data_IF_507763218999
#
_entry.id   IF_507763218999
#
_cell.length_a   1.000
_cell.length_b   1.000
_cell.length_c   1.000
_cell.angle_alpha   90.00
_cell.angle_beta   90.00
_cell.angle_gamma   90.00
#
_symmetry.space_group_name_H-M   'P 1'
#
loop_
_entity.id
_entity.type
_entity.pdbx_description
1 polymer ?
#
# COMPACT_ATOMS: atom_id res chain seq x y z
N UNK A 1 -7.26 -15.69 -25.96
CA UNK A 1 -8.41 -16.77 -25.35
C UNK A 1 -8.37 -18.03 -25.34
N UNK A 2 -8.27 -18.72 -24.30
CA UNK A 2 -8.42 -19.84 -24.38
C UNK A 2 -9.08 -20.84 -24.76
N UNK A 3 -9.04 -22.23 -25.18
CA UNK A 3 -9.83 -22.94 -25.79
C UNK A 3 -10.78 -23.89 -24.29
N UNK A 4 -11.67 -24.50 -24.39
CA UNK A 4 -12.80 -25.05 -23.70
C UNK A 4 -11.95 -26.22 -22.97
N UNK A 5 -10.99 -27.20 -23.93
CA UNK A 5 -10.59 -28.16 -23.29
C UNK A 5 -9.24 -27.47 -22.15
N UNK A 6 -8.85 -26.20 -22.65
CA UNK A 6 -7.99 -25.34 -21.60
C UNK A 6 -8.00 -25.04 -20.71
N UNK A 7 -9.49 -24.41 -20.71
CA UNK A 7 -10.15 -24.39 -19.52
C UNK A 7 -10.47 -24.94 -18.80
N UNK A 8 -10.94 -26.38 -18.94
CA UNK A 8 -11.19 -27.43 -18.10
C UNK A 8 -9.92 -27.63 -17.50
N UNK A 9 -8.91 -28.15 -18.38
CA UNK A 9 -7.66 -28.54 -17.65
C UNK A 9 -7.51 -27.66 -16.64
N UNK A 10 -7.21 -26.05 -17.49
CA UNK A 10 -6.76 -25.33 -15.57
C UNK A 10 -7.58 -25.28 -14.54
N UNK A 11 -9.03 -25.53 -14.72
CA UNK A 11 -9.59 -25.84 -13.80
C UNK A 11 -9.50 -26.94 -12.83
N UNK A 12 -9.07 -27.88 -13.47
CA UNK A 12 -9.16 -29.51 -12.86
C UNK A 12 -7.47 -29.47 -12.49
N UNK A 13 -7.23 -28.57 -12.28
CA UNK A 13 -5.60 -28.18 -11.61
C UNK A 13 -5.77 -27.90 -10.03
N UNK A 14 -5.45 -28.77 -8.92
CA UNK A 14 -4.96 -28.68 -7.26
C UNK A 14 -4.25 -27.70 -7.39
N UNK A 15 -3.72 -27.15 -5.92
CA UNK A 15 -2.95 -25.99 -5.69
C UNK A 15 -1.36 -26.87 -5.59
N UNK A 16 -1.22 -27.83 -5.07
CA UNK A 16 -0.10 -28.52 -5.15
C UNK A 16 0.63 -29.17 -6.60
N UNK A 17 -0.59 -29.31 -7.60
CA UNK A 17 0.28 -29.08 -9.00
C UNK A 17 0.81 -28.31 -9.60
N UNK A 18 0.64 -26.75 -8.74
CA UNK A 18 1.24 -25.56 -9.47
C UNK A 18 2.61 -25.20 -8.69
N UNK A 19 3.81 -26.76 -9.23
CA UNK A 19 4.96 -26.56 -9.21
C UNK A 19 5.55 -25.27 -10.03
N UNK A 20 7.05 -25.25 -9.33
CA UNK A 20 7.53 -24.23 -9.99
C UNK A 20 7.69 -24.55 -11.59
N UNK A 21 7.98 -25.95 -11.89
CA UNK A 21 8.19 -26.76 -13.10
C UNK A 21 6.84 -26.94 -14.02
N UNK A 22 6.02 -26.77 -13.44
CA UNK A 22 4.22 -26.28 -13.90
C UNK A 22 4.49 -25.58 -14.75
N UNK A 23 4.80 -24.05 -13.46
CA UNK A 23 5.08 -22.94 -14.44
C UNK A 23 5.91 -22.86 -15.76
N UNK A 24 6.95 -23.25 -14.95
CA UNK A 24 8.19 -22.72 -16.45
C UNK A 24 7.59 -24.01 -17.59
N UNK A 25 7.49 -24.98 -17.79
CA UNK A 25 6.86 -25.89 -18.46
C UNK A 25 5.67 -25.06 -19.39
N UNK A 26 4.26 -24.65 -18.42
CA UNK A 26 3.27 -24.18 -19.19
C UNK A 26 3.26 -22.95 -19.74
N UNK A 27 4.05 -21.89 -18.85
CA UNK A 27 3.54 -20.65 -18.69
C UNK A 27 4.89 -19.43 -19.05
N UNK A 28 6.09 -20.58 -19.49
CA UNK A 28 7.01 -19.67 -19.85
C UNK A 28 7.78 -19.86 -21.48
N UNK A 29 8.58 -18.96 -21.93
CA UNK A 29 9.34 -19.20 -22.96
C UNK A 29 10.54 -19.80 -23.04
N UNK A 30 11.04 -20.96 -23.46
CA UNK A 30 12.13 -21.78 -23.03
C UNK A 30 12.91 -22.32 -24.26
N UNK A 31 13.76 -22.40 -24.61
CA UNK A 31 14.43 -23.41 -25.38
C UNK A 31 14.71 -24.53 -25.21
N UNK A 32 13.87 -25.17 -25.98
CA UNK A 32 13.43 -26.96 -26.33
C UNK A 32 14.92 -27.40 -27.07
N UNK A 33 16.47 -28.14 -26.36
CA UNK A 33 17.35 -28.43 -26.60
C UNK A 33 17.56 -29.35 -27.68
N UNK A 34 16.44 -30.13 -27.52
CA UNK A 34 16.19 -31.73 -28.48
C UNK A 34 15.62 -30.92 -29.58
N UNK A 35 14.70 -30.11 -29.70
CA UNK A 35 14.14 -29.42 -30.59
C UNK A 35 14.80 -28.71 -31.31
N UNK A 36 15.72 -27.76 -30.51
CA UNK A 36 17.04 -26.65 -31.04
C UNK A 36 15.68 -25.65 -31.42
N UNK A 37 14.67 -25.15 -30.39
CA UNK A 37 13.99 -23.71 -30.98
C UNK A 37 13.52 -23.57 -29.54
N UNK A 38 12.96 -22.42 -29.87
CA UNK A 38 12.02 -21.95 -28.84
C UNK A 38 10.65 -22.24 -28.88
N UNK A 39 10.24 -22.54 -27.30
CA UNK A 39 8.76 -23.26 -26.91
C UNK A 39 7.92 -21.61 -26.66
N UNK A 40 7.22 -21.84 -27.35
CA UNK A 40 5.57 -20.60 -26.79
C UNK A 40 5.02 -21.27 -25.47
N UNK A 41 4.83 -19.80 -24.63
CA UNK A 41 3.80 -20.89 -23.85
C UNK A 41 3.17 -21.18 -23.76
N UNK A 42 2.33 -22.57 -23.45
CA UNK A 42 1.09 -23.16 -23.29
C UNK A 42 -0.06 -21.89 -22.87
N UNK A 43 0.34 -21.26 -21.44
CA UNK A 43 -0.74 -20.82 -20.95
C UNK A 43 0.07 -18.86 -20.94
N UNK A 44 -0.78 -18.07 -21.83
CA UNK A 44 -0.27 -16.90 -21.06
C UNK A 44 -1.27 -16.02 -20.46
N UNK A 45 -0.49 -15.72 -18.88
CA UNK A 45 -1.16 -15.08 -17.69
C UNK A 45 -2.62 -14.04 -18.12
N UNK A 46 -2.32 -13.58 -19.07
CA UNK A 46 -3.04 -12.91 -19.79
C UNK A 46 -4.15 -13.14 -20.47
N UNK A 47 -4.26 -14.44 -20.86
CA UNK A 47 -5.55 -15.05 -21.83
C UNK A 47 -6.68 -14.89 -21.39
N UNK A 48 -7.51 -14.31 -21.44
CA UNK A 48 -9.35 -14.26 -20.80
C UNK A 48 -9.80 -15.28 -21.17
N UNK A 49 -10.94 -15.50 -20.08
CA UNK A 49 -11.84 -16.32 -20.51
C UNK A 49 -13.05 -16.16 -19.72
N UNK A 50 -14.14 -16.24 -19.51
CA UNK A 50 -15.32 -16.09 -18.61
C UNK A 50 -15.59 -17.72 -17.58
N UNK A 51 -15.58 -17.37 -16.18
CA UNK A 51 -16.25 -18.73 -15.76
C UNK A 51 -17.97 -18.50 -15.57
N UNK A 52 -18.62 -18.95 -15.51
CA UNK A 52 -20.00 -19.32 -15.55
C UNK A 52 -20.49 -19.38 -14.05
N UNK A 53 -21.52 -19.28 -13.77
CA UNK A 53 -21.98 -19.50 -12.09
C UNK A 53 -21.27 -20.96 -11.61
N UNK A 54 -20.54 -20.65 -10.38
CA UNK A 54 -20.20 -21.85 -9.63
C UNK A 54 -19.57 -22.51 -10.72
N UNK A 55 -18.91 -22.52 -11.77
CA UNK A 55 -17.99 -22.98 -12.24
C UNK A 55 -16.51 -23.66 -11.50
N UNK A 56 -16.42 -22.49 -10.50
CA UNK A 56 -15.10 -22.72 -9.64
C UNK A 56 -16.20 -22.24 -8.28
N UNK A 57 -15.34 -21.41 -7.68
CA UNK A 57 -15.82 -21.01 -6.36
C UNK A 57 -16.66 -19.56 -6.46
N UNK A 58 -16.53 -19.27 -7.87
CA UNK A 58 -17.37 -17.52 -8.22
C UNK A 58 -18.60 -17.84 -8.09
N UNK A 59 -19.49 -16.99 -7.42
CA UNK A 59 -20.85 -17.28 -7.46
C UNK A 59 -21.94 -16.49 -8.65
N UNK A 60 -20.90 -15.48 -9.40
CA UNK A 60 -21.66 -14.62 -10.50
C UNK A 60 -21.15 -15.84 -11.55
N UNK A 61 -21.24 -15.19 -12.94
CA UNK A 61 -20.52 -14.82 -14.04
C UNK A 61 -19.71 -14.21 -14.18
N UNK A 62 -18.51 -14.30 -14.74
CA UNK A 62 -17.28 -13.49 -14.55
C UNK A 62 -15.98 -13.44 -15.63
N UNK A 63 -15.89 -12.44 -15.85
CA UNK A 63 -14.72 -12.45 -16.94
C UNK A 63 -13.33 -12.56 -16.19
N UNK A 64 -12.26 -13.20 -16.49
CA UNK A 64 -11.06 -13.60 -15.92
C UNK A 64 -9.70 -13.51 -17.12
N UNK A 65 -8.45 -14.07 -16.27
CA UNK A 65 -7.48 -14.46 -17.02
C UNK A 65 -6.97 -15.80 -16.50
N UNK A 66 -5.86 -16.08 -17.04
CA UNK A 66 -5.10 -17.67 -16.70
C UNK A 66 -4.58 -16.87 -15.42
N UNK A 67 -4.24 -15.96 -15.36
CA UNK A 67 -2.90 -15.67 -14.05
C UNK A 67 -3.87 -15.37 -12.75
N UNK A 68 -5.23 -14.66 -13.33
CA UNK A 68 -6.09 -14.82 -11.98
C UNK A 68 -6.56 -15.87 -11.55
N UNK A 69 -7.09 -17.14 -12.47
CA UNK A 69 -7.16 -18.16 -12.08
C UNK A 69 -6.38 -18.99 -11.09
N UNK A 70 -4.74 -18.85 -11.64
CA UNK A 70 -3.68 -19.46 -11.10
C UNK A 70 -3.31 -19.16 -9.58
N UNK A 71 -3.42 -17.60 -9.47
CA UNK A 71 -3.36 -16.87 -7.88
C UNK A 71 -4.43 -17.36 -7.34
N UNK A 72 -5.93 -17.31 -7.49
CA UNK A 72 -7.17 -18.08 -6.72
C UNK A 72 -6.83 -19.28 -6.24
N UNK A 73 -6.25 -20.22 -7.68
CA UNK A 73 -6.03 -21.79 -7.14
C UNK A 73 -4.63 -21.91 -5.82
N UNK A 74 -3.47 -21.00 -6.19
CA UNK A 74 -2.34 -21.76 -5.57
C UNK A 74 -2.37 -21.04 -4.63
N UNK A 75 -2.83 -19.24 -4.43
CA UNK A 75 -2.99 -18.43 -3.02
C UNK A 75 -4.19 -18.73 -2.02
N UNK A 76 -5.31 -19.23 -2.56
CA UNK A 76 -6.33 -18.78 -2.11
C UNK A 76 -7.22 -20.45 -1.59
N UNK A 77 -7.17 -21.39 -2.49
CA UNK A 77 -7.79 -22.43 -2.46
C UNK A 77 -7.12 -23.92 -1.90
N UNK A 78 -5.81 -23.18 -1.67
CA UNK A 78 -5.00 -24.14 -0.87
C UNK A 78 -5.73 -23.80 0.93
N UNK A 79 -5.82 -22.86 0.85
CA UNK A 79 -6.26 -22.40 2.26
C UNK A 79 -7.76 -22.60 2.54
N UNK A 80 -8.41 -23.46 3.47
CA UNK A 80 -10.10 -23.35 2.70
C UNK A 80 -10.58 -22.39 3.18
N UNK A 81 -10.62 -21.80 4.81
CA UNK A 81 -11.15 -20.86 5.10
C UNK A 81 -10.99 -19.35 4.84
N UNK A 82 -9.99 -18.90 4.00
CA UNK A 82 -9.43 -18.02 3.19
C UNK A 82 -9.89 -18.11 2.11
N UNK A 83 -9.91 -19.10 1.14
CA UNK A 83 -11.30 -19.33 0.23
C UNK A 83 -12.37 -19.19 0.68
N UNK A 84 -13.11 -19.32 1.55
CA UNK A 84 -14.48 -19.17 2.15
C UNK A 84 -14.56 -17.28 2.48
N UNK A 85 -13.72 -16.67 2.85
CA UNK A 85 -14.11 -15.00 3.32
C UNK A 85 -13.32 -14.46 1.89
N UNK A 86 -12.76 -14.62 1.17
CA UNK A 86 -12.49 -14.19 -0.18
C UNK A 86 -13.08 -14.40 -1.40
N UNK A 87 -13.67 -15.98 -1.39
CA UNK A 87 -14.16 -16.23 -2.90
C UNK A 87 -13.18 -16.34 -4.05
N UNK A 88 -14.13 -15.79 -4.91
CA UNK A 88 -13.40 -15.48 -6.15
C UNK A 88 -12.45 -14.44 -6.56
N UNK A 89 -11.22 -13.76 -7.11
CA UNK A 89 -11.11 -12.83 -6.87
C UNK A 89 -10.73 -12.72 -8.61
N UNK A 90 -11.03 -11.73 -8.82
CA UNK A 90 -11.04 -11.46 -10.50
C UNK A 90 -10.89 -9.93 -11.02
N UNK A 91 -10.49 -9.26 -9.61
CA UNK A 91 -9.56 -8.44 -10.51
C UNK A 91 -7.98 -8.13 -10.66
N UNK A 92 -7.25 -7.07 -11.00
CA UNK A 92 -5.63 -6.89 -10.93
C UNK A 92 -5.35 -7.23 -9.76
N UNK A 93 -4.25 -8.46 -9.76
CA UNK A 93 -3.18 -8.10 -8.13
C UNK A 93 -2.58 -6.74 -7.70
N UNK A 94 -2.67 -5.85 -7.41
CA UNK A 94 -1.98 -4.67 -7.41
C UNK A 94 -1.18 -4.07 -6.30
N UNK A 95 -0.96 -3.96 -5.46
CA UNK A 95 -0.11 -3.60 -4.32
C UNK A 95 -1.51 -2.68 -3.66
N UNK A 96 -1.96 -2.05 -4.33
CA UNK A 96 -3.12 -1.82 -3.83
C UNK A 96 -4.04 -2.65 -3.10
N UNK A 97 -4.17 -3.75 -4.31
CA UNK A 97 -5.69 -4.77 -3.96
C UNK A 97 -4.84 -5.86 -2.73
N UNK A 98 -4.09 -6.14 -2.99
CA UNK A 98 -3.36 -6.80 -2.23
C UNK A 98 -3.42 -6.20 -0.65
N UNK A 99 -2.90 -5.18 -0.58
CA UNK A 99 -3.45 -4.43 0.60
C UNK A 99 -4.68 -4.03 1.33
N UNK A 100 -5.60 -4.07 0.18
CA UNK A 100 -6.57 -4.11 0.49
C UNK A 100 -7.28 -5.76 1.25
N UNK A 101 -7.24 -6.66 0.00
CA UNK A 101 -6.96 -7.51 0.85
C UNK A 101 -6.88 -8.32 2.05
N UNK A 102 -5.65 -8.05 2.18
CA UNK A 102 -4.91 -7.99 3.69
C UNK A 102 -5.31 -7.43 4.67
N UNK A 103 -5.60 -6.32 4.61
CA UNK A 103 -6.14 -4.99 5.53
C UNK A 103 -7.53 -5.28 6.15
N UNK A 104 -8.18 -5.21 5.02
CA UNK A 104 -10.01 -5.24 4.89
C UNK A 104 -10.36 -6.51 4.94
N UNK A 105 -9.99 -7.62 4.31
CA UNK A 105 -10.91 -8.68 4.30
C UNK A 105 -10.05 -9.33 5.27
N UNK A 106 -8.85 -9.99 5.11
CA UNK A 106 -8.33 -11.50 6.22
C UNK A 106 -8.11 -10.48 7.38
N UNK A 107 -7.77 -9.09 8.08
CA UNK A 107 -7.46 -8.50 8.84
C UNK A 107 -8.46 -8.62 9.73
N UNK A 108 -9.69 -8.50 9.01
CA UNK A 108 -11.14 -8.42 10.04
C UNK A 108 -11.80 -10.35 10.21
N UNK A 109 -11.38 -10.70 9.21
CA UNK A 109 -11.48 -12.45 9.41
C UNK A 109 -10.67 -13.12 10.34
N UNK A 110 -9.46 -12.67 11.09
CA UNK A 110 -8.62 -13.26 11.85
C UNK A 110 -9.40 -12.22 13.52
N UNK A 111 -9.76 -11.06 13.59
CA UNK A 111 -9.95 -10.48 14.38
C UNK A 111 -11.50 -11.27 14.63
N UNK A 112 -12.25 -11.36 13.87
CA UNK A 112 -13.17 -12.25 13.91
C UNK A 112 -13.43 -13.68 14.47
N UNK A 113 -12.21 -14.33 14.26
CA UNK A 113 -12.21 -15.62 14.54
C UNK A 113 -12.69 -16.49 13.19
N UNK A 114 -13.14 -15.95 12.02
CA UNK A 114 -13.12 -16.91 10.68
C UNK A 114 -11.93 -16.99 10.13
N UNK A 115 -10.62 -16.87 10.49
CA UNK A 115 -9.47 -17.66 9.82
C UNK A 115 -8.68 -17.42 11.30
N UNK A 116 -7.62 -18.26 11.21
CA UNK A 116 -6.18 -18.41 12.42
C UNK A 116 -5.04 -18.28 12.11
N UNK A 117 -4.48 -17.99 13.41
CA UNK A 117 -3.15 -16.67 12.46
C UNK A 117 -2.12 -18.24 11.35
N UNK A 118 -2.15 -19.75 11.78
CA UNK A 118 -2.03 -20.05 11.03
C UNK A 118 -2.40 -20.23 9.42
N UNK A 119 -3.39 -19.88 9.11
CA UNK A 119 -4.30 -19.23 8.05
C UNK A 119 -3.37 -18.42 7.39
N UNK A 120 -2.83 -16.91 7.87
CA UNK A 120 -2.11 -16.32 7.62
C UNK A 120 -1.05 -16.67 7.57
N UNK A 121 -0.16 -17.47 8.55
CA UNK A 121 1.00 -18.20 8.03
C UNK A 121 1.23 -18.91 6.76
N UNK A 122 0.51 -19.54 6.39
CA UNK A 122 0.45 -20.45 5.09
C UNK A 122 0.25 -19.33 3.84
N UNK A 123 -1.08 -18.39 4.13
CA UNK A 123 -0.97 -17.21 2.96
C UNK A 123 0.21 -16.50 2.62
N UNK A 124 0.95 -16.01 3.63
CA UNK A 124 2.18 -15.05 3.65
C UNK A 124 3.30 -16.42 3.18
N UNK A 125 3.38 -17.49 3.43
CA UNK A 125 4.41 -18.44 2.93
C UNK A 125 4.23 -18.10 1.40
N UNK A 126 2.86 -19.06 0.71
CA UNK A 126 2.59 -18.60 -0.29
C UNK A 126 2.71 -17.96 -1.55
N UNK A 127 1.75 -16.75 -0.72
CA UNK A 127 2.32 -15.30 -1.53
C UNK A 127 3.93 -14.79 -1.83
N UNK A 128 4.53 -15.28 -0.70
CA UNK A 128 6.16 -14.98 -0.83
C UNK A 128 6.81 -16.11 -1.98
N UNK A 129 6.36 -17.29 -1.43
CA UNK A 129 7.20 -18.35 -2.95
C UNK A 129 6.13 -18.16 -4.36
N UNK A 130 5.00 -17.27 -4.37
CA UNK A 130 4.51 -16.93 -5.69
C UNK A 130 5.62 -15.87 -6.06
N UNK A 131 5.32 -14.77 -5.39
CA UNK A 131 6.43 -13.46 -6.04
C UNK A 131 8.46 -13.58 -6.10
N UNK A 132 8.73 -14.80 -5.14
CA UNK A 132 10.02 -15.17 -5.43
C UNK A 132 10.15 -15.83 -6.78
N UNK A 133 9.27 -17.14 -7.11
CA UNK A 133 9.39 -18.28 -8.06
C UNK A 133 8.83 -18.03 -9.11
N UNK A 134 7.72 -17.62 -9.29
CA UNK A 134 6.94 -17.01 -10.70
C UNK A 134 7.38 -15.68 -11.53
N UNK A 135 8.14 -15.15 -10.76
CA UNK A 135 8.57 -13.46 -10.87
C UNK A 135 9.17 -13.22 -12.53
N UNK A 136 9.90 -14.60 -13.04
CA UNK A 136 10.59 -14.81 -14.02
C UNK A 136 9.86 -14.73 -15.90
N UNK A 137 8.56 -15.55 -15.19
CA UNK A 137 7.47 -16.24 -15.78
C UNK A 137 6.14 -14.98 -16.51
N UNK A 138 6.21 -14.39 -15.45
CA UNK A 138 5.45 -13.26 -14.94
C UNK A 138 5.41 -11.88 -15.35
N UNK A 139 6.71 -11.29 -14.87
CA UNK A 139 7.26 -9.99 -14.98
C UNK A 139 7.44 -9.28 -15.87
N UNK A 140 6.94 -8.00 -16.92
CA UNK A 140 7.33 -8.18 -17.74
C UNK A 140 8.66 -7.21 -17.40
N UNK A 141 9.58 -7.07 -18.46
CA UNK A 141 10.77 -6.51 -18.50
C UNK A 141 10.49 -4.85 -18.83
N UNK A 142 11.87 -3.85 -18.49
CA UNK A 142 11.98 -2.58 -19.28
C UNK A 142 11.31 -2.47 -20.72
N UNK A 143 10.66 -1.71 -20.84
CA UNK A 143 10.90 -1.43 -22.57
C UNK A 143 11.57 -0.22 -23.36
N UNK A 144 11.72 -0.30 -24.29
CA UNK A 144 12.72 0.71 -24.98
C UNK A 144 11.40 2.55 -24.74
N UNK A 145 10.86 2.41 -24.56
CA UNK A 145 9.42 3.50 -24.45
C UNK A 145 9.58 4.20 -22.79
N UNK A 146 9.95 2.97 -21.99
CA UNK A 146 9.82 3.37 -20.81
C UNK A 146 11.37 3.36 -20.16
N UNK A 147 12.54 3.92 -20.89
CA UNK A 147 13.67 3.64 -20.51
C UNK A 147 14.34 5.08 -21.35
N UNK A 148 13.54 5.66 -22.05
CA UNK A 148 14.46 7.11 -22.34
C UNK A 148 13.78 7.77 -22.30
N UNK A 149 13.78 9.19 -22.52
CA UNK A 149 13.32 10.55 -22.47
C UNK A 149 12.39 10.65 -23.63
N UNK A 150 11.17 10.73 -23.70
CA UNK A 150 10.55 10.70 -24.50
C UNK A 150 10.04 11.98 -25.57
N UNK A 151 10.57 12.55 -26.70
CA UNK A 151 11.08 13.44 -27.09
C UNK A 151 9.92 14.81 -27.61
N UNK A 152 8.47 14.19 -27.29
CA UNK A 152 7.42 14.81 -27.57
C UNK A 152 7.37 15.52 -26.20
N UNK A 153 6.93 14.85 -25.09
CA UNK A 153 6.94 15.18 -23.39
C UNK A 153 8.48 15.88 -23.49
N UNK A 154 9.61 15.87 -24.01
CA UNK A 154 10.68 16.92 -23.25
C UNK A 154 10.51 17.69 -24.00
N UNK A 155 9.82 18.29 -25.31
CA UNK A 155 9.78 19.37 -26.00
C UNK A 155 8.44 20.35 -25.66
N UNK A 156 7.70 19.72 -24.51
CA UNK A 156 6.64 20.30 -23.93
C UNK A 156 7.25 20.90 -22.31
N UNK A 157 8.45 19.95 -22.07
CA UNK A 157 9.26 20.25 -20.77
C UNK A 157 10.02 21.64 -20.82
N UNK A 158 10.53 21.48 -21.72
CA UNK A 158 11.42 22.66 -21.88
C UNK A 158 10.64 23.98 -22.11
N UNK A 159 9.28 23.81 -23.44
CA UNK A 159 8.80 24.95 -23.66
C UNK A 159 8.43 25.61 -21.92
N UNK A 160 7.87 24.53 -20.84
CA UNK A 160 7.36 25.28 -19.85
C UNK A 160 8.14 25.32 -18.89
N UNK A 161 9.02 25.51 -19.08
CA UNK A 161 10.30 25.63 -18.23
C UNK A 161 11.04 27.16 -19.19
N UNK A 162 10.87 27.55 -20.24
CA UNK A 162 11.16 28.42 -20.57
C UNK A 162 10.14 29.63 -20.14
N UNK A 163 8.93 29.57 -20.73
CA UNK A 163 7.45 30.12 -19.91
C UNK A 163 7.30 30.64 -18.57
N UNK A 164 8.13 29.65 -17.84
CA UNK A 164 7.72 29.58 -15.97
C UNK A 164 9.27 30.17 -15.54
N UNK A 165 10.71 30.56 -16.18
CA UNK A 165 12.02 30.76 -16.28
C UNK A 165 12.31 31.64 -15.07
N UNK A 166 11.25 32.79 -14.90
CA UNK A 166 11.50 33.54 -13.78
C UNK A 166 10.89 33.49 -11.92
N UNK A 167 9.63 32.64 -12.33
CA UNK A 167 9.45 31.84 -11.31
C UNK A 167 10.24 30.35 -10.67
N UNK A 168 10.80 30.00 -12.22
CA UNK A 168 11.69 28.88 -10.99
C UNK A 168 12.90 29.25 -10.74
N UNK A 169 13.75 30.00 -11.35
CA UNK A 169 14.77 30.94 -10.71
C UNK A 169 14.44 31.35 -9.34
N UNK A 170 13.83 31.75 -8.81
CA UNK A 170 12.70 32.40 -7.64
C UNK A 170 12.82 30.86 -6.37
N UNK A 171 12.60 29.56 -7.14
CA UNK A 171 12.97 28.55 -6.31
C UNK A 171 11.05 27.98 -5.96
N UNK A 172 10.46 28.87 -6.93
CA UNK A 172 8.79 28.61 -7.26
C UNK A 172 8.55 27.06 -6.90
N UNK A 173 8.20 26.70 -5.82
CA UNK A 173 8.29 24.99 -6.02
C UNK A 173 6.31 24.74 -6.13
N UNK A 174 5.84 25.37 -6.46
CA UNK A 174 4.55 25.63 -6.88
C UNK A 174 4.41 25.07 -8.39
N UNK A 175 4.68 26.39 -8.59
CA UNK A 175 5.20 26.36 -10.24
C UNK A 175 5.86 25.05 -10.55
N UNK A 176 6.37 24.81 -10.44
CA UNK A 176 7.50 23.72 -10.29
C UNK A 176 6.71 22.27 -10.53
N UNK A 177 5.90 22.15 -9.59
CA UNK A 177 5.19 20.70 -8.82
C UNK A 177 3.78 20.60 -9.96
N UNK A 178 3.32 21.93 -10.40
CA UNK A 178 2.56 22.00 -11.42
C UNK A 178 3.18 21.01 -12.92
N UNK A 179 4.39 21.70 -12.90
CA UNK A 179 4.90 21.49 -14.07
C UNK A 179 5.13 19.96 -14.54
N UNK A 180 5.39 19.20 -13.23
CA UNK A 180 6.04 18.05 -13.05
C UNK A 180 4.80 16.92 -12.89
N UNK A 181 3.63 17.54 -12.91
CA UNK A 181 2.14 16.86 -12.64
C UNK A 181 1.78 16.94 -13.64
N UNK A 182 1.57 17.90 -14.78
CA UNK A 182 1.44 18.16 -16.38
C UNK A 182 2.71 17.07 -17.05
N UNK A 183 3.62 16.60 -17.24
CA UNK A 183 4.99 15.66 -17.48
C UNK A 183 4.55 14.29 -17.45
N UNK A 184 4.23 14.16 -16.17
CA UNK A 184 3.78 12.98 -15.55
C UNK A 184 2.24 12.15 -16.54
N UNK A 185 1.46 13.15 -16.58
CA UNK A 185 0.12 13.05 -16.60
C UNK A 185 0.31 12.29 -18.24
N UNK A 186 0.82 13.57 -18.94
CA UNK A 186 1.49 13.12 -20.10
C UNK A 186 2.24 12.61 -20.64
N UNK A 187 2.76 11.56 -19.81
CA UNK A 187 3.86 10.53 -20.27
C UNK A 187 2.58 9.42 -20.04
N UNK A 188 2.66 9.01 -18.92
CA UNK A 188 1.22 7.46 -18.62
C UNK A 188 0.25 7.90 -19.81
N UNK A 189 0.05 8.77 -20.42
CA UNK A 189 -0.84 8.75 -21.39
C UNK A 189 -0.32 8.28 -22.85
N UNK A 190 1.03 8.97 -22.98
CA UNK A 190 1.85 8.13 -24.04
C UNK A 190 2.03 7.16 -24.02
N UNK A 191 2.47 6.26 -22.60
CA UNK A 191 2.50 5.25 -22.61
C UNK A 191 1.81 3.74 -21.92
N UNK A 192 0.77 4.31 -21.83
CA UNK A 192 -0.82 3.23 -21.98
C UNK A 192 -0.47 2.16 -22.55
N UNK A 193 -0.24 2.89 -23.56
CA UNK A 193 -0.42 0.91 -24.44
C UNK A 193 1.30 0.01 -23.80
N UNK A 194 2.45 0.62 -23.54
CA UNK A 194 3.21 0.37 -23.07
C UNK A 194 3.43 -1.10 -22.44
N UNK A 195 3.41 -2.65 -22.44
CA UNK A 195 3.72 -3.49 -21.04
C UNK A 195 4.69 -2.81 -19.88
N UNK A 196 5.60 -2.22 -20.05
CA UNK A 196 6.88 -1.64 -19.05
C UNK A 196 5.76 -0.64 -18.31
N UNK A 197 4.84 -0.31 -18.88
CA UNK A 197 4.43 0.52 -17.69
C UNK A 197 3.60 -0.27 -16.66
N UNK A 198 3.29 -1.06 -16.77
CA UNK A 198 3.05 -2.05 -15.79
C UNK A 198 4.19 -2.22 -14.19
N UNK A 199 5.06 -1.90 -14.20
CA UNK A 199 6.46 -2.28 -13.42
C UNK A 199 5.97 -1.19 -12.59
N UNK A 200 5.05 0.23 -13.01
CA UNK A 200 5.14 1.10 -12.26
C UNK A 200 3.64 1.15 -11.82
N UNK A 201 2.79 1.04 -12.58
CA UNK A 201 0.66 0.87 -12.49
C UNK A 201 0.82 -0.45 -11.73
N UNK A 202 1.35 -1.27 -11.85
CA UNK A 202 0.74 -2.56 -10.56
C UNK A 202 1.46 -2.28 -9.05
N UNK A 203 2.08 -0.95 -9.05
CA UNK A 203 2.68 -0.43 -7.67
C UNK A 203 3.04 -1.49 -6.69
N UNK A 204 3.95 -2.59 -7.39
CA UNK A 204 4.79 -3.34 -6.89
C UNK A 204 6.46 -3.20 -6.48
N UNK A 205 7.06 -2.24 -7.42
CA UNK A 205 8.33 -1.80 -7.67
C UNK A 205 8.38 -0.51 -8.26
N UNK A 206 9.44 0.64 -8.16
CA UNK A 206 9.40 1.38 -8.67
C UNK A 206 7.70 2.40 -8.75
N UNK A 207 7.75 4.39 -8.47
CA UNK A 207 7.01 5.05 -8.51
C UNK A 207 6.71 5.77 -9.83
N UNK A 208 5.94 5.96 -10.25
CA UNK A 208 6.15 6.27 -11.47
C UNK A 208 6.39 8.28 -11.35
N UNK A 209 5.55 8.71 -10.06
CA UNK A 209 6.17 10.35 -9.72
C UNK A 209 7.12 10.22 -9.26
N UNK A 210 7.87 9.51 -8.97
CA UNK A 210 9.38 9.39 -8.19
C UNK A 210 10.48 8.90 -9.48
N UNK A 211 10.42 7.97 -8.97
CA UNK A 211 11.48 7.23 -9.64
C UNK A 211 11.66 7.26 -11.21
N UNK A 212 10.40 7.05 -12.29
CA UNK A 212 9.95 7.99 -13.42
C UNK A 212 10.29 8.88 -14.10
N UNK A 213 9.81 9.94 -12.93
CA UNK A 213 9.85 10.80 -13.41
C UNK A 213 11.80 11.61 -13.22
N UNK A 214 12.44 11.21 -11.96
CA UNK A 214 13.80 11.48 -11.78
C UNK A 214 14.68 11.18 -12.90
N UNK A 215 14.22 9.72 -13.03
CA UNK A 215 14.78 9.55 -14.58
C UNK A 215 14.96 10.59 -15.90
N UNK A 216 13.61 10.34 -16.19
CA UNK A 216 13.55 10.52 -17.40
C UNK A 216 12.91 11.70 -17.70
N UNK A 217 12.27 12.62 -17.14
CA UNK A 217 11.28 13.83 -16.85
C UNK A 217 12.31 14.74 -16.27
N UNK A 218 12.25 15.12 -15.12
CA UNK A 218 13.04 16.11 -14.60
C UNK A 218 13.74 15.70 -13.00
N UNK A 219 14.36 16.32 -12.53
CA UNK A 219 15.01 16.22 -11.07
C UNK A 219 13.57 17.07 -10.70
N UNK A 220 13.34 18.03 -10.90
CA UNK A 220 12.24 19.33 -9.97
C UNK A 220 12.71 19.72 -8.56
N UNK A 221 12.33 20.30 -7.93
CA UNK A 221 12.23 20.80 -7.11
C UNK A 221 13.19 20.09 -5.50
N UNK A 222 14.44 20.92 -5.13
CA UNK A 222 15.59 20.26 -4.54
C UNK A 222 15.28 21.47 -3.44
N UNK A 223 14.81 21.41 -2.11
CA UNK A 223 15.32 22.12 -0.72
C UNK A 223 16.33 21.86 -0.65
N UNK A 224 16.96 23.45 -0.55
CA UNK A 224 18.31 24.12 0.32
C UNK A 224 18.01 24.62 1.76
N UNK A 225 18.95 23.85 2.17
CA UNK A 225 18.45 24.02 4.16
C UNK A 225 19.33 25.52 4.35
N UNK A 226 20.55 25.80 3.45
CA UNK A 226 21.24 26.87 3.57
C UNK A 226 20.61 28.10 3.06
N UNK A 227 19.62 27.92 2.28
CA UNK A 227 18.63 29.60 1.58
C UNK A 227 17.48 29.29 2.04
N UNK A 228 17.08 28.16 3.04
CA UNK A 228 15.60 27.74 3.22
C UNK A 228 14.61 27.91 1.95
N UNK A 229 14.82 28.56 1.10
CA UNK A 229 14.08 27.83 -0.63
C UNK A 229 14.38 26.55 -1.29
N UNK A 230 13.64 26.86 -2.11
CA UNK A 230 14.04 25.33 -3.48
C UNK A 230 14.95 26.17 -4.95
N UNK A 231 15.91 24.79 -4.98
CA UNK A 231 16.71 24.85 -6.33
C UNK A 231 15.90 23.86 -7.58
N UNK A 232 15.25 24.42 -8.12
CA UNK A 232 14.88 23.84 -9.12
C UNK A 232 15.96 22.95 -10.36
N UNK A 233 15.92 21.68 -10.37
CA UNK A 233 16.50 21.29 -11.06
C UNK A 233 15.65 20.87 -12.33
N UNK A 234 16.04 21.36 -13.82
CA UNK A 234 15.50 20.62 -14.95
C UNK A 234 15.51 19.71 -15.52
N UNK A 235 16.84 18.88 -15.39
CA UNK A 235 17.55 17.84 -16.20
C UNK A 235 17.11 16.85 -15.21
N UNK A 236 17.10 15.04 -15.98
CA UNK A 236 16.66 13.68 -15.55
C UNK A 236 17.90 13.49 -15.31
N UNK A 237 17.92 12.48 -14.95
CA UNK A 237 19.60 11.54 -14.68
C UNK A 237 19.63 10.67 -16.03
N UNK A 238 18.87 10.43 -16.71
CA UNK A 238 19.29 10.46 -18.69
C UNK A 238 19.74 11.01 -19.42
N UNK A 239 19.74 11.96 -18.40
CA UNK A 239 20.26 13.73 -19.50
C UNK A 239 21.61 14.00 -19.13
N UNK A 240 22.33 13.30 -17.50
CA UNK A 240 23.29 13.80 -16.97
C UNK A 240 23.14 14.68 -16.49
N UNK A 241 24.28 15.27 -15.21
CA UNK A 241 24.74 16.36 -14.80
C UNK A 241 25.40 17.62 -15.48
N UNK A 242 25.12 18.72 -15.48
CA UNK A 242 25.83 19.57 -15.56
C UNK A 242 26.62 20.35 -14.58
N UNK A 243 28.04 21.22 -14.73
CA UNK A 243 28.36 21.28 -13.36
C UNK A 243 28.04 22.56 -12.63
N UNK A 244 26.46 23.50 -12.88
CA UNK A 244 26.06 23.87 -12.21
C UNK A 244 24.77 23.13 -11.22
N UNK A 245 24.37 21.80 -11.84
CA UNK A 245 23.18 21.01 -10.99
C UNK A 245 24.18 20.08 -9.93
N UNK A 246 25.64 20.43 -10.16
CA UNK A 246 26.50 19.09 -8.74
C UNK A 246 26.25 19.80 -7.52
N UNK A 247 26.12 21.07 -7.02
CA UNK A 247 25.97 21.22 -6.00
C UNK A 247 24.20 20.92 -5.61
N UNK A 248 23.43 21.23 -6.40
CA UNK A 248 22.24 20.70 -6.18
C UNK A 248 21.70 19.91 -5.48
N UNK A 249 22.53 19.10 -6.36
CA UNK A 249 22.42 16.59 -6.51
C UNK A 249 23.91 17.09 -5.14
N UNK A 250 24.34 17.46 -4.53
CA UNK A 250 25.35 17.30 -3.31
C UNK A 250 24.26 17.77 -2.25
N UNK A 251 23.93 19.21 -2.14
CA UNK A 251 22.23 19.17 -1.02
C UNK A 251 21.33 18.42 -0.77
N UNK A 252 21.30 17.53 -1.80
CA UNK A 252 20.14 16.78 -2.06
C UNK A 252 20.32 15.06 -1.39
N UNK A 253 21.63 14.90 -1.60
CA UNK A 253 22.41 13.98 -1.41
C UNK A 253 22.68 13.64 0.22
N UNK A 254 22.59 14.99 0.77
CA UNK A 254 22.71 15.28 2.21
C UNK A 254 21.33 15.18 3.12
N UNK A 255 20.82 15.78 2.34
CA UNK A 255 18.59 16.15 3.05
C UNK A 255 18.36 14.69 2.57
N UNK A 256 18.50 13.70 1.97
CA UNK A 256 17.91 12.03 2.36
C UNK A 256 19.11 11.61 3.15
N UNK A 257 20.09 11.51 2.87
CA UNK A 257 21.41 10.98 3.63
C UNK A 257 21.40 11.36 5.47
N UNK A 258 20.84 12.85 5.63
CA UNK A 258 20.98 12.92 6.79
C UNK A 258 19.51 12.44 8.32
N UNK A 259 18.57 12.46 7.56
CA UNK A 259 17.38 11.67 8.21
C UNK A 259 17.63 10.16 8.94
N UNK A 260 18.07 9.55 8.18
CA UNK A 260 18.47 8.40 7.86
C UNK A 260 19.37 8.11 8.86
N UNK A 261 20.39 8.94 9.10
CA UNK A 261 21.92 8.63 9.91
C UNK A 261 21.62 9.45 11.34
N UNK A 262 20.81 10.18 11.49
CA UNK A 262 20.76 10.65 12.66
C UNK A 262 18.94 11.02 13.30
N UNK A 263 18.21 10.84 11.97
CA UNK A 263 16.80 10.51 12.64
C UNK A 263 16.51 9.37 13.05
N UNK A 264 16.88 8.83 12.81
CA UNK A 264 16.46 7.61 13.62
C UNK A 264 17.35 7.55 15.45
N UNK A 265 18.13 7.87 15.45
CA UNK A 265 18.03 8.10 17.12
C UNK A 265 16.67 9.09 17.32
N UNK A 266 16.67 10.16 16.95
CA UNK A 266 15.27 10.86 18.07
C UNK A 266 14.49 10.03 17.30
N UNK A 267 13.88 8.86 16.59
CA UNK A 267 12.73 7.97 16.79
C UNK A 267 12.86 7.09 18.08
N UNK A 268 13.86 6.35 18.00
CA UNK A 268 14.31 5.71 19.03
C UNK A 268 14.43 5.97 20.40
N UNK A 269 14.54 7.14 20.66
CA UNK A 269 14.35 8.32 21.59
C UNK A 269 13.17 8.24 22.52
N UNK A 270 12.36 8.86 21.30
CA UNK A 270 11.47 9.21 21.28
C UNK A 270 9.92 7.97 21.83
N UNK A 271 10.72 6.65 20.90
CA UNK A 271 9.91 5.26 21.29
C UNK A 271 10.42 5.20 23.48
N UNK A 272 11.65 5.51 23.42
CA UNK A 272 12.02 5.42 24.64
C UNK A 272 11.25 6.18 26.07
N UNK A 273 10.86 7.43 25.59
CA UNK A 273 10.32 8.20 26.12
C UNK A 273 9.08 8.15 26.14
N UNK A 274 7.95 7.35 25.16
CA UNK A 274 6.88 6.82 25.65
C UNK A 274 6.95 5.50 26.43
N UNK A 275 7.36 4.47 25.99
CA UNK A 275 7.96 3.31 27.28
C UNK A 275 7.92 4.36 29.07
N UNK A 276 8.89 5.26 29.05
CA UNK A 276 8.74 6.07 30.03
C UNK A 276 7.57 6.25 30.75
N UNK A 277 7.04 7.06 29.81
CA UNK A 277 5.32 7.44 30.88
C UNK A 277 4.29 6.54 30.25
N UNK A 278 4.40 5.70 29.67
CA UNK A 278 3.07 4.60 29.36
C UNK A 278 2.65 3.71 30.07
N UNK A 279 4.04 2.45 30.69
CA UNK A 279 4.61 1.53 30.86
C UNK A 279 3.10 0.75 32.30
N UNK A 280 3.15 2.10 32.63
CA UNK A 280 2.07 1.69 34.00
C UNK A 280 0.35 1.85 33.67
N UNK A 281 0.42 2.14 31.92
CA UNK A 281 -0.97 1.92 31.62
C UNK A 281 -1.32 0.21 31.22
N UNK A 282 -1.98 -0.11 31.88
CA UNK A 282 -2.43 -1.37 31.96
C UNK A 282 -3.81 -1.66 32.28
N UNK A 283 -4.53 -2.56 31.08
CA UNK A 283 -5.46 -3.15 31.03
C UNK A 283 -6.30 -4.41 32.48
N UNK A 284 -7.33 -3.75 32.70
CA UNK A 284 -8.02 -4.67 33.86
C UNK A 284 -8.89 -5.91 32.95
N UNK A 285 -9.03 -6.92 33.78
CA UNK A 285 -9.43 -8.48 33.84
C UNK A 285 -10.55 -8.05 32.19
N UNK A 286 -10.71 -8.84 31.09
CA UNK A 286 -11.65 -8.42 29.76
C UNK A 286 -13.44 -8.94 30.25
N UNK A 287 -14.44 -7.37 30.00
CA UNK A 287 -15.54 -7.55 30.10
C UNK A 287 -15.36 -6.40 31.75
N UNK A 288 -14.89 -5.80 32.52
CA UNK A 288 -14.69 -4.47 33.30
C UNK A 288 -15.17 -3.72 33.08
N UNK A 289 -15.75 -2.94 33.59
CA UNK A 289 -16.83 -1.81 33.77
C UNK A 289 -16.14 -0.83 34.34
N UNK A 290 -15.16 0.21 34.72
CA UNK A 290 -15.65 1.39 35.82
C UNK A 290 -16.67 1.53 36.42
N UNK A 291 -17.86 2.52 35.82
CA UNK A 291 -19.10 2.63 36.07
C UNK A 291 -19.06 3.96 35.13
N UNK A 292 -18.11 4.48 34.67
CA UNK A 292 -17.81 6.15 34.48
C UNK A 292 -19.04 6.40 33.56
N UNK A 293 -19.62 7.98 33.89
CA UNK A 293 -20.67 8.22 33.11
C UNK A 293 -20.25 9.09 31.93
N UNK A 294 -18.88 9.15 32.00
CA UNK A 294 -18.54 10.22 30.90
C UNK A 294 -17.93 9.47 30.11
N UNK A 295 -18.38 10.65 28.55
CA UNK A 295 -18.11 9.86 27.51
C UNK A 295 -18.28 10.80 26.58
N UNK A 296 -16.93 10.84 25.09
CA UNK A 296 -16.65 11.59 24.12
C UNK A 296 -17.50 11.62 23.28
N UNK A 297 -18.27 12.70 23.06
CA UNK A 297 -18.95 13.33 21.90
C UNK A 297 -18.50 12.86 20.58
N UNK A 298 -18.47 11.58 19.63
CA UNK A 298 -17.71 11.67 18.08
C UNK A 298 -18.39 11.51 17.51
N UNK A 299 -18.36 12.15 16.18
CA UNK A 299 -18.85 11.87 14.67
C UNK A 299 -18.21 10.67 14.05
N UNK A 300 -19.16 9.84 14.09
CA UNK A 300 -18.46 8.97 13.00
C UNK A 300 -18.36 9.40 11.71
N UNK A 301 -17.60 8.70 10.97
CA UNK A 301 -17.49 9.36 9.48
C UNK A 301 -16.85 7.91 8.59
N UNK A 302 -17.13 8.17 7.34
CA UNK A 302 -16.17 6.63 6.61
C UNK A 302 -14.56 7.13 6.44
N UNK A 303 -13.87 8.15 7.38
CA UNK A 303 -12.46 8.13 7.92
C UNK A 303 -12.05 7.67 8.45
N UNK A 304 -12.82 7.57 9.76
CA UNK A 304 -12.57 6.85 10.73
C UNK A 304 -13.45 5.87 12.03
N UNK A 305 -13.96 5.41 11.55
CA UNK A 305 -14.81 4.21 11.53
C UNK A 305 -14.14 2.83 12.12
N UNK A 306 -13.11 2.75 11.08
CA UNK A 306 -11.97 1.64 11.23
C UNK A 306 -11.13 1.60 12.71
N UNK A 307 -10.98 3.13 13.13
CA UNK A 307 -10.45 3.61 14.05
C UNK A 307 -11.30 2.87 15.65
N UNK A 308 -12.33 3.24 15.55
CA UNK A 308 -13.17 3.44 16.33
C UNK A 308 -13.97 1.99 16.83
N UNK A 309 -13.58 0.76 15.92
CA UNK A 309 -13.85 -0.46 15.73
C UNK A 309 -13.58 -1.52 17.38
N UNK A 310 -14.42 -2.27 17.83
CA UNK A 310 -14.85 -2.69 19.00
C UNK A 310 -14.56 -1.54 20.65
N UNK A 311 -14.75 -0.53 20.40
CA UNK A 311 -14.95 0.50 21.32
C UNK A 311 -16.53 0.70 21.99
N UNK A 312 -16.87 0.63 22.66
CA UNK A 312 -18.13 0.67 23.22
C UNK A 312 -18.71 2.05 22.70
N UNK A 313 -19.95 1.98 22.80
CA UNK A 313 -20.74 3.11 22.57
C UNK A 313 -22.10 3.34 23.95
N UNK A 314 -22.70 5.03 23.93
CA UNK A 314 -23.24 4.35 25.19
C UNK A 314 -24.86 4.82 24.65
N UNK A 315 -25.95 4.47 24.32
CA UNK A 315 -27.26 4.03 23.38
C UNK A 315 -28.43 4.15 24.35
N UNK A 316 -28.62 5.41 25.13
CA UNK A 316 -29.71 4.67 26.44
C UNK A 316 -28.98 4.24 27.66
N UNK A 317 -29.94 3.34 28.18
CA UNK A 317 -29.27 2.72 29.25
C UNK A 317 -28.11 1.70 28.70
N UNK A 318 -27.21 1.24 27.75
CA UNK A 318 -26.50 0.08 27.41
C UNK A 318 -25.82 0.43 26.48
N UNK A 319 -24.49 -0.39 26.79
CA UNK A 319 -23.16 -0.58 25.86
C UNK A 319 -23.74 -1.19 25.35
N UNK A 320 -23.05 -0.64 23.63
CA UNK A 320 -23.13 -1.27 22.45
C UNK A 320 -21.27 -1.34 22.34
N UNK A 321 -21.01 -2.88 21.90
CA UNK A 321 -19.78 -2.86 21.38
C UNK A 321 -20.16 -2.29 19.57
N UNK A 322 -18.76 -1.32 19.32
CA UNK A 322 -19.18 -1.16 17.78
C UNK A 322 -18.13 -2.42 17.41
N UNK A 323 -18.66 -2.90 15.72
CA UNK A 323 -18.29 -4.45 15.07
C UNK A 323 -18.35 -4.24 13.81
N UNK A 324 -18.09 -5.18 13.23
CA UNK A 324 -18.44 -5.45 11.45
C UNK A 324 -19.76 -4.84 11.18
N UNK A 325 -20.26 -5.79 12.30
CA UNK A 325 -22.30 -6.04 12.09
C UNK A 325 -22.82 -4.58 11.98
N UNK A 326 -22.37 -3.70 13.04
CA UNK A 326 -23.05 -2.32 13.15
C UNK A 326 -22.91 -1.08 12.92
N UNK A 327 -21.34 -1.19 13.01
CA UNK A 327 -20.13 0.20 12.91
C UNK A 327 -20.99 0.67 11.54
N UNK A 328 -21.37 0.32 10.19
CA UNK A 328 -21.64 1.24 9.12
C UNK A 328 -23.00 1.62 9.65
N UNK A 329 -23.86 1.38 10.27
CA UNK A 329 -25.45 1.92 10.51
C UNK A 329 -24.78 3.65 11.53
N UNK A 330 -24.05 3.40 11.97
CA UNK A 330 -23.50 4.22 12.95
C UNK A 330 -22.81 5.69 12.10
N UNK A 331 -22.27 5.70 10.89
CA UNK A 331 -21.85 6.01 10.06
C UNK A 331 -22.22 7.36 9.63
N UNK A 332 -21.86 8.73 9.75
CA UNK A 332 -22.69 10.18 9.94
C UNK A 332 -23.23 10.23 11.22
N UNK A 333 -23.17 9.74 12.35
CA UNK A 333 -24.00 10.04 13.70
C UNK A 333 -22.88 10.45 14.89
N UNK A 334 -23.56 11.50 15.54
CA UNK A 334 -22.99 11.68 16.66
C UNK A 334 -22.91 10.56 17.52
N UNK A 335 -22.06 9.79 18.27
CA UNK A 335 -22.73 9.00 19.11
C UNK A 335 -21.70 9.05 20.51
N UNK A 336 -21.94 8.65 21.80
CA UNK A 336 -21.35 8.99 22.92
C UNK A 336 -20.19 7.73 23.55
N UNK A 337 -19.04 8.08 22.95
CA UNK A 337 -18.25 6.80 22.96
C UNK A 337 -17.18 6.53 24.64
N UNK A 338 -17.20 6.15 24.95
CA UNK A 338 -16.31 5.57 26.23
C UNK A 338 -14.92 5.43 25.63
N UNK A 339 -13.94 6.19 26.59
CA UNK A 339 -12.51 6.69 26.39
C UNK A 339 -12.35 6.33 27.62
N UNK A 340 -10.67 5.66 27.52
CA UNK A 340 -9.96 5.52 28.71
C UNK A 340 -9.31 6.84 29.18
N UNK A 341 -9.77 8.32 28.63
CA UNK A 341 -9.64 9.26 29.23
C UNK A 341 -10.36 9.35 30.60
N UNK A 342 -12.03 9.06 30.71
CA UNK A 342 -12.68 9.17 31.45
C UNK A 342 -12.80 7.94 32.23
N UNK A 343 -11.63 7.09 32.18
CA UNK A 343 -11.64 5.63 32.85
C UNK A 343 -11.32 6.01 34.96
N UNK A 344 -11.91 5.65 35.34
CA UNK A 344 -12.25 5.60 36.73
C UNK A 344 -11.61 4.42 37.62
N UNK A 345 -11.24 3.63 36.80
CA UNK A 345 -10.41 2.09 37.38
C UNK A 345 -8.93 2.35 37.66
N UNK A 346 -8.74 1.33 38.86
CA UNK A 346 -7.38 1.62 39.03
C UNK A 346 -6.05 1.29 37.91
N UNK A 347 -6.78 0.29 37.20
CA UNK A 347 -6.59 0.13 35.61
C UNK A 347 -7.92 0.25 34.54
N UNK A 348 -7.14 0.38 33.26
CA UNK A 348 -8.17 0.81 32.17
C UNK A 348 -8.93 -0.22 31.87
N UNK A 349 -10.50 -0.36 32.43
CA UNK A 349 -11.17 -0.83 32.05
C UNK A 349 -11.76 -1.55 31.07
N UNK A 350 -12.16 -2.35 30.29
CA UNK A 350 -12.39 -3.22 29.21
C UNK A 350 -13.44 -2.18 28.33
N UNK A 351 -14.77 -1.79 29.05
CA UNK A 351 -15.39 -0.95 28.56
C UNK A 351 -14.71 0.26 27.98
N UNK A 352 -14.09 1.55 28.92
CA UNK A 352 -13.39 2.35 28.17
C UNK A 352 -12.18 2.22 27.36
N UNK A 353 -11.35 1.07 27.80
CA UNK A 353 -9.94 0.94 26.18
C UNK A 353 -10.96 0.06 25.06
N UNK A 354 -12.34 -0.66 25.19
CA UNK A 354 -12.19 -1.32 24.48
C UNK A 354 -12.28 -2.77 23.96
N UNK A 355 -12.62 -3.35 23.45
CA UNK A 355 -12.55 -4.99 22.92
C UNK A 355 -11.23 -5.27 22.40
N UNK A 356 -10.71 -4.77 21.50
CA UNK A 356 -10.16 -5.13 20.50
C UNK A 356 -8.45 -5.85 20.83
N UNK A 357 -7.99 -4.53 22.17
CA UNK A 357 -6.33 -5.70 23.02
C UNK A 357 -6.67 -6.85 23.38
N UNK A 358 -7.38 -7.13 23.93
CA UNK A 358 -7.98 -8.19 24.61
C UNK A 358 -7.43 -9.42 23.64
N UNK A 359 -8.37 -8.96 22.44
CA UNK A 359 -8.00 -10.31 20.94
C UNK A 359 -7.33 -10.40 20.56
N UNK A 360 -6.30 -9.16 20.99
CA UNK A 360 -4.57 -9.19 20.36
C UNK A 360 -3.82 -10.04 21.36
N UNK A 361 -4.29 -9.89 22.60
CA UNK A 361 -3.78 -10.75 23.47
C UNK A 361 -2.71 -9.63 24.53
N UNK A 362 -2.99 -8.40 24.30
CA UNK A 362 -2.30 -7.16 24.51
C UNK A 362 -3.07 -6.84 25.87
N UNK A 363 -2.01 -7.03 27.30
CA UNK A 363 -2.54 -6.91 28.25
C UNK A 363 -2.02 -5.07 28.65
N UNK A 364 -1.00 -4.96 28.71
CA UNK A 364 0.40 -3.61 28.07
C UNK A 364 -0.22 -2.70 27.47
N UNK A 365 -1.17 -2.01 27.38
CA UNK A 365 -1.55 -1.19 26.63
C UNK A 365 -0.71 -0.12 26.39
N UNK A 366 -0.34 0.35 27.39
CA UNK A 366 0.46 1.85 26.99
C UNK A 366 1.73 1.47 26.43
N UNK A 367 2.47 -0.02 26.31
CA UNK A 367 3.42 -0.15 25.49
C UNK A 367 2.98 -0.61 23.96
N UNK A 368 2.22 -0.20 23.79
CA UNK A 368 1.53 -0.25 21.94
C UNK A 368 1.86 1.52 21.68
N UNK A 369 2.10 1.99 22.36
CA UNK A 369 2.32 3.26 22.23
C UNK A 369 3.99 3.27 21.33
N UNK A 370 4.76 2.35 21.61
CA UNK A 370 6.25 2.05 20.63
C UNK A 370 5.90 2.19 18.95
N UNK A 371 4.44 2.31 18.15
CA UNK A 371 3.86 1.91 17.19
C UNK A 371 4.15 3.39 16.57
N UNK A 372 3.94 4.42 17.15
CA UNK A 372 4.00 5.61 17.20
C UNK A 372 5.64 6.43 16.77
N UNK A 373 6.41 5.57 17.55
CA UNK A 373 7.82 5.79 17.51
C UNK A 373 8.55 4.65 16.28
N UNK A 374 8.07 3.73 16.00
CA UNK A 374 8.35 3.07 14.67
C UNK A 374 7.69 3.68 13.71
N UNK A 375 6.62 4.65 13.69
CA UNK A 375 5.83 4.96 12.24
C UNK A 375 6.83 6.18 12.23
N UNK A 376 7.51 7.24 12.93
CA UNK A 376 8.37 8.31 12.93
C UNK A 376 9.43 7.36 12.35
N UNK A 377 10.29 6.06 12.79
CA UNK A 377 11.14 5.84 12.38
C UNK A 377 11.40 5.44 11.03
N UNK A 378 9.90 4.77 10.75
CA UNK A 378 9.76 4.69 8.90
C UNK A 378 9.31 5.59 8.14
N UNK A 379 8.61 6.95 8.72
CA UNK A 379 8.76 8.01 7.76
C UNK A 379 9.98 8.80 7.91
N UNK A 380 11.01 8.85 8.56
CA UNK A 380 12.87 9.42 8.74
C UNK A 380 13.24 8.44 7.92
N UNK A 381 12.91 7.11 7.57
CA UNK A 381 13.63 5.91 6.38
C UNK A 381 13.62 6.36 5.07
N UNK A 382 12.11 6.60 5.14
CA UNK A 382 11.36 6.76 3.31
C UNK A 382 11.58 8.34 3.00
N UNK A 383 11.78 9.35 3.70
CA UNK A 383 12.39 10.47 3.38
C UNK A 383 14.17 10.65 2.39
N UNK A 384 14.58 9.54 2.67
CA UNK A 384 15.95 9.20 1.82
C UNK A 384 15.21 8.75 0.41
N UNK A 385 14.41 8.24 0.29
CA UNK A 385 14.04 7.61 -1.23
C UNK A 385 12.74 8.66 -1.71
N UNK A 386 12.13 9.24 -1.08
CA UNK A 386 10.58 9.75 -1.71
C UNK A 386 11.16 11.29 -1.43
N UNK A 387 11.42 11.69 -2.88
CA UNK A 387 12.13 13.05 -3.05
C UNK A 387 11.23 14.34 -3.51
N UNK A 388 9.83 13.67 -3.60
CA UNK A 388 8.50 14.32 -4.12
C UNK A 388 8.28 15.44 -3.15
N UNK A 389 7.89 16.77 -3.50
CA UNK A 389 7.72 18.08 -2.98
C UNK A 389 6.27 17.73 -2.95
N UNK A 390 5.43 17.48 -1.70
CA UNK A 390 3.99 17.75 -2.03
C UNK A 390 3.59 18.63 -0.99
N UNK A 391 2.87 19.63 -1.82
CA UNK A 391 1.88 21.03 -1.45
C UNK A 391 0.40 20.54 -1.31
N UNK A 392 0.57 20.74 0.11
CA UNK A 392 -1.51 20.37 0.72
C UNK A 392 -1.53 22.09 1.19
N UNK A 393 -2.80 22.41 0.31
CA UNK A 393 -3.27 23.51 1.41
C UNK A 393 -3.72 23.18 2.35
N UNK A 394 -3.68 23.93 3.25
CA UNK A 394 -4.51 23.97 4.88
C UNK A 394 -5.39 25.24 5.58
N UNK A 395 -6.46 25.01 5.30
CA UNK A 395 -7.04 25.84 6.18
C UNK A 395 -6.76 26.14 7.69
N UNK A 396 -6.56 26.93 8.14
CA UNK A 396 -5.93 27.25 9.98
C UNK A 396 -7.71 26.65 10.64
N UNK A 397 -8.71 26.95 10.04
CA UNK A 397 -9.80 26.14 10.68
C UNK A 397 -10.09 25.51 10.91
N UNK A 398 -9.07 24.02 10.15
CA UNK A 398 -9.15 23.00 10.15
C UNK A 398 -8.19 22.23 11.09
N UNK A 399 -7.00 22.79 11.32
CA UNK A 399 -6.14 22.39 12.20
C UNK A 399 -6.33 22.60 13.85
N UNK A 400 -7.30 23.46 14.37
CA UNK A 400 -7.96 23.52 15.72
C UNK A 400 -9.15 22.25 15.61
N UNK A 401 -9.09 21.45 15.66
CA UNK A 401 -10.56 20.43 15.91
C UNK A 401 -10.04 19.55 17.94
#
# INVERSE_FOLDING_TARGET
MITETNKAYLLSLKPDQLTKQWFDENCSRHYDPVMKKMTEPKFNFQDKFTLKPNEYVNTTKVETNVGQLLVNKYLYEAIPNIQKVLGYIAEPITNGKLGSIESDELSKALLDGHITAEDMCQYFNRLQWLGNTIHTNVAPSFTEGTTKNLAKVMKIRDKLYEENKEALAKGDAVVANKIEKQLIDMTKEELKDDIGLTLYTSGARGSFENNYKNLFLTRGPVYNPNTGGYQIIKRSYMEGLEKDDVPSYGTEVVNGAYPKAIGTAVAGYATKKFFAAYQSAVLDKRGSDCGTKAYRKTLITKKNYQKLMYRYIVEGNKLIMLDNSNIKSYIGKVVNLRSPLYCVGDKLCSKCAGDLYYRLGIENIGMSTSAIGSSLLKLLMKTFHDSSVKISEIDVNDILI
#
